data_IF_603489144452
#
_entry.id   IF_603489144452
#
_cell.length_a   1.000
_cell.length_b   1.000
_cell.length_c   1.000
_cell.angle_alpha   90.00
_cell.angle_beta   90.00
_cell.angle_gamma   90.00
#
_symmetry.space_group_name_H-M   'P 1'
#
loop_
_entity.id
_entity.type
_entity.pdbx_description
1 polymer ?
#
# COMPACT_ATOMS: atom_id res chain seq x y z
N UNK A 1 -32.56 2.37 31.36
CA UNK A 1 -32.11 3.80 30.78
C UNK A 1 -30.77 3.58 32.11
N UNK A 2 -30.07 2.06 32.24
CA UNK A 2 -28.83 2.04 33.02
C UNK A 2 -27.95 1.30 32.65
N UNK A 3 -28.12 1.07 31.65
CA UNK A 3 -26.93 -0.09 30.99
C UNK A 3 -26.12 0.83 30.17
N UNK A 4 -26.43 1.84 29.37
CA UNK A 4 -25.29 3.09 28.41
C UNK A 4 -24.13 3.53 29.48
N UNK A 5 -24.69 3.44 30.63
CA UNK A 5 -22.72 3.95 31.56
C UNK A 5 -21.92 3.03 31.47
N UNK A 6 -22.17 2.01 31.68
CA UNK A 6 -21.06 0.84 31.88
C UNK A 6 -20.05 0.88 30.88
N UNK A 7 -20.54 0.56 29.21
CA UNK A 7 -19.74 0.82 28.50
C UNK A 7 -18.43 2.38 27.99
N UNK A 8 -19.08 3.37 28.45
CA UNK A 8 -18.71 4.83 28.69
C UNK A 8 -17.29 5.13 30.04
N UNK A 9 -17.53 4.46 30.99
CA UNK A 9 -16.44 3.84 32.37
C UNK A 9 -15.27 3.49 32.06
N UNK A 10 -15.48 1.96 30.89
CA UNK A 10 -14.21 0.91 30.78
C UNK A 10 -14.09 1.68 29.69
N UNK A 11 -14.41 2.64 29.21
CA UNK A 11 -13.45 3.08 27.97
C UNK A 11 -12.97 4.65 28.60
N UNK A 12 -13.15 5.01 29.01
CA UNK A 12 -12.50 6.55 30.06
C UNK A 12 -11.48 5.86 31.08
N UNK A 13 -11.42 4.64 31.25
CA UNK A 13 -10.40 4.14 32.01
C UNK A 13 -9.12 3.64 31.12
N UNK A 14 -9.33 2.80 30.59
CA UNK A 14 -8.17 2.36 29.30
C UNK A 14 -7.37 3.47 28.79
N UNK A 15 -7.84 4.58 28.70
CA UNK A 15 -7.55 6.43 27.59
C UNK A 15 -6.53 6.70 28.75
N UNK A 16 -6.83 6.71 30.37
CA UNK A 16 -5.52 7.49 31.40
C UNK A 16 -4.77 6.87 31.49
N UNK A 17 -4.29 5.14 31.08
CA UNK A 17 -3.46 4.25 31.92
C UNK A 17 -2.42 4.40 30.88
N UNK A 18 -2.54 5.28 29.56
CA UNK A 18 -1.09 4.76 28.16
C UNK A 18 -0.59 6.21 28.26
N UNK A 19 -1.02 7.46 29.48
CA UNK A 19 -0.48 8.59 29.04
C UNK A 19 0.78 9.52 29.38
N UNK A 20 1.27 8.22 30.36
CA UNK A 20 2.59 8.84 30.92
C UNK A 20 3.86 7.37 30.60
N UNK A 21 3.90 7.58 30.04
CA UNK A 21 5.58 6.99 29.21
C UNK A 21 6.90 8.18 28.68
N UNK A 22 7.65 8.38 29.49
CA UNK A 22 8.95 9.97 28.87
C UNK A 22 9.94 9.92 27.85
N UNK A 23 9.48 11.08 27.77
CA UNK A 23 10.72 11.40 26.63
C UNK A 23 11.63 10.67 27.03
N UNK A 24 12.29 9.59 26.33
CA UNK A 24 13.51 9.23 26.17
C UNK A 24 13.73 8.78 24.64
N UNK A 25 14.96 9.83 24.00
CA UNK A 25 14.88 9.58 22.60
C UNK A 25 16.12 8.34 22.28
N UNK A 26 15.72 7.00 22.07
CA UNK A 26 16.63 5.73 21.66
C UNK A 26 17.46 6.54 20.24
N UNK A 27 18.94 6.08 20.27
CA UNK A 27 19.98 6.29 19.34
C UNK A 27 19.50 5.85 18.51
N UNK A 28 19.14 6.37 17.14
CA UNK A 28 19.19 6.06 15.72
C UNK A 28 20.01 5.53 15.51
N UNK A 29 19.95 4.22 14.95
CA UNK A 29 21.01 3.62 13.91
C UNK A 29 20.83 3.49 12.82
N UNK A 30 21.61 4.46 11.88
CA UNK A 30 21.19 4.34 10.32
C UNK A 30 20.43 4.89 9.72
N UNK A 31 19.71 6.42 9.75
CA UNK A 31 18.35 6.86 9.53
C UNK A 31 18.75 8.07 8.47
N UNK A 32 18.90 7.39 7.52
CA UNK A 32 19.41 8.25 6.51
C UNK A 32 18.26 8.50 5.64
N UNK A 33 16.97 7.03 5.25
CA UNK A 33 16.06 6.98 4.77
C UNK A 33 14.90 7.10 4.84
N UNK A 34 13.71 7.78 4.29
CA UNK A 34 12.26 8.26 4.76
C UNK A 34 11.16 7.01 5.28
N UNK A 35 10.58 7.31 6.13
CA UNK A 35 9.95 6.03 6.41
C UNK A 35 8.18 6.20 5.77
N UNK A 36 8.06 5.44 5.01
CA UNK A 36 6.31 5.70 4.07
C UNK A 36 5.18 4.98 5.07
N UNK A 37 4.63 5.79 5.23
CA UNK A 37 3.99 6.10 6.65
C UNK A 37 2.43 4.83 6.47
N UNK A 38 2.33 4.80 5.35
CA UNK A 38 0.94 3.24 5.40
C UNK A 38 1.39 2.84 4.32
N UNK A 39 1.05 1.38 4.73
CA UNK A 39 1.32 0.31 3.94
C UNK A 39 -0.12 -0.28 3.49
N UNK A 40 -1.22 0.15 2.67
CA UNK A 40 -2.32 -0.30 2.33
C UNK A 40 -2.24 -1.90 1.76
N UNK A 41 -2.55 -2.75 2.40
CA UNK A 41 -3.10 -4.38 1.70
C UNK A 41 -3.53 -4.73 0.46
N UNK A 42 -2.75 -5.42 0.17
CA UNK A 42 -2.82 -6.27 -1.43
C UNK A 42 -4.41 -6.31 -1.79
N UNK A 43 -5.13 -5.58 -2.60
CA UNK A 43 -6.11 -5.80 -3.37
C UNK A 43 -6.67 -7.60 -3.71
N UNK A 44 -5.61 -8.22 -3.49
CA UNK A 44 -5.36 -9.24 -3.91
C UNK A 44 -5.60 -10.50 -2.59
N UNK A 45 -5.39 -10.09 -1.07
CA UNK A 45 -5.32 -10.30 -0.05
C UNK A 45 -6.49 -10.11 0.48
N UNK A 46 -7.47 -8.84 -0.14
CA UNK A 46 -8.32 -8.07 0.54
C UNK A 46 -9.79 -9.10 0.02
N UNK A 47 -9.53 -9.46 -1.65
CA UNK A 47 -9.93 -10.58 -2.48
C UNK A 47 -10.23 -11.53 -1.92
N UNK A 48 -9.08 -12.28 -1.23
CA UNK A 48 -9.35 -13.85 -0.14
C UNK A 48 -9.63 -13.50 1.25
N UNK A 49 -9.55 -12.22 1.76
CA UNK A 49 -10.27 -12.01 3.10
C UNK A 49 -9.23 -12.31 4.29
N UNK A 50 -8.05 -12.30 3.89
CA UNK A 50 -6.81 -12.69 4.70
C UNK A 50 -6.31 -11.29 6.01
N UNK A 51 -6.69 -9.98 5.29
CA UNK A 51 -6.30 -8.83 5.96
C UNK A 51 -7.29 -8.76 7.43
N UNK A 52 -6.77 -8.87 8.69
CA UNK A 52 -7.48 -8.21 9.73
C UNK A 52 -8.36 -7.21 9.50
N UNK A 53 -8.00 -6.77 8.89
CA UNK A 53 -9.18 -5.19 9.15
C UNK A 53 -9.75 -5.89 7.56
N UNK A 54 -11.57 -6.18 7.20
CA UNK A 54 -11.74 -6.07 6.31
C UNK A 54 -12.38 -4.82 5.53
N UNK A 55 -12.28 -3.98 6.27
CA UNK A 55 -12.77 -2.84 5.81
C UNK A 55 -11.52 -1.79 5.42
N UNK A 56 -11.10 -2.12 4.27
CA UNK A 56 -9.33 -1.57 3.54
C UNK A 56 -9.89 0.46 3.72
N UNK A 57 -9.20 0.73 4.49
CA UNK A 57 -8.24 2.26 4.11
C UNK A 57 -7.56 2.43 2.54
N UNK A 58 -8.04 3.27 1.96
CA UNK A 58 -7.78 3.63 0.78
C UNK A 58 -6.37 3.60 0.89
N UNK A 59 -5.42 3.31 -0.22
CA UNK A 59 -4.11 4.36 -0.12
C UNK A 59 -3.38 4.09 -1.30
N UNK A 60 -1.81 4.94 -2.00
CA UNK A 60 -0.87 4.29 -2.68
C UNK A 60 0.09 4.32 -2.06
N UNK A 61 0.56 3.38 -2.54
CA UNK A 61 2.14 2.49 -2.50
C UNK A 61 3.03 3.21 -2.84
N UNK A 62 2.89 3.41 -4.89
CA UNK A 62 3.65 3.93 -5.77
C UNK A 62 5.04 2.83 -6.03
N UNK A 63 5.05 2.07 -5.25
CA UNK A 63 6.35 1.36 -4.82
C UNK A 63 6.07 -0.12 -5.35
N UNK A 64 6.76 -1.20 -5.49
CA UNK A 64 6.32 -2.30 -5.21
C UNK A 64 6.39 -3.34 -4.09
N UNK A 65 5.10 -4.01 -3.66
CA UNK A 65 5.37 -4.70 -2.32
C UNK A 65 5.21 -5.89 -2.39
N UNK A 66 5.59 -6.69 -1.53
CA UNK A 66 5.28 -7.97 -0.65
C UNK A 66 4.57 -8.39 0.57
N UNK A 67 3.26 -8.82 0.59
CA UNK A 67 2.69 -9.18 1.71
C UNK A 67 2.71 -10.54 1.88
N UNK A 68 2.67 -10.93 3.59
CA UNK A 68 3.36 -12.67 4.26
C UNK A 68 1.61 -12.27 5.38
N UNK A 69 0.74 -12.84 5.08
CA UNK A 69 0.03 -13.48 6.16
C UNK A 69 0.04 -14.43 7.12
N UNK A 70 -0.50 -14.79 8.50
CA UNK A 70 -0.43 -15.84 8.88
C UNK A 70 -1.69 -15.64 10.04
N UNK A 71 -2.17 -16.94 8.99
CA UNK A 71 -3.77 -17.26 9.38
C UNK A 71 -3.28 -18.79 10.18
N UNK A 72 -3.62 -18.63 12.05
CA UNK A 72 -3.29 -19.61 13.19
C UNK A 72 -1.66 -19.55 13.40
N UNK A 73 -1.43 -20.37 14.39
CA UNK A 73 -0.17 -20.79 14.73
C UNK A 73 0.71 -21.03 13.89
N UNK A 74 0.15 -21.14 12.76
CA UNK A 74 0.87 -22.58 11.82
C UNK A 74 1.52 -21.20 10.92
N UNK A 75 2.24 -21.30 10.33
CA UNK A 75 3.48 -20.41 9.11
C UNK A 75 2.63 -20.91 7.65
N UNK A 76 1.42 -20.04 7.31
CA UNK A 76 0.84 -20.79 6.13
C UNK A 76 1.49 -19.64 5.10
N UNK A 77 2.16 -20.25 3.83
CA UNK A 77 3.24 -19.66 3.05
C UNK A 77 2.23 -18.10 2.08
N UNK A 78 1.25 -17.71 2.76
CA UNK A 78 0.55 -16.40 1.81
C UNK A 78 1.21 -15.42 1.34
N UNK A 79 1.22 -15.67 -0.14
CA UNK A 79 1.87 -14.25 -0.60
C UNK A 79 1.22 -13.58 -1.29
N UNK A 80 1.19 -12.16 -1.06
CA UNK A 80 0.71 -11.45 -2.23
C UNK A 80 1.91 -10.46 -2.71
N UNK A 81 1.74 -10.22 -4.07
CA UNK A 81 2.84 -9.35 -4.77
C UNK A 81 1.97 -8.40 -5.39
N UNK A 82 2.37 -6.41 -5.37
CA UNK A 82 1.46 -5.71 -5.30
C UNK A 82 2.81 -4.56 -6.41
N UNK A 83 2.22 -4.29 -7.52
CA UNK A 83 2.77 -2.81 -8.28
C UNK A 83 1.79 -2.00 -9.21
N UNK A 84 2.89 -0.81 -9.08
CA UNK A 84 2.03 -0.09 -10.24
C UNK A 84 2.64 0.45 -11.48
N UNK A 85 2.45 -0.31 -12.35
CA UNK A 85 3.13 -0.81 -13.62
C UNK A 85 3.52 0.71 -14.72
N UNK A 86 2.14 1.90 -14.78
CA UNK A 86 1.91 2.96 -15.32
C UNK A 86 2.78 3.80 -14.83
N UNK A 87 3.29 4.05 -13.29
CA UNK A 87 4.02 4.94 -12.59
C UNK A 87 5.09 4.57 -12.67
N UNK A 88 5.64 3.13 -12.50
CA UNK A 88 7.00 2.69 -12.64
C UNK A 88 7.18 3.39 -14.12
N UNK A 89 6.85 3.24 -15.38
CA UNK A 89 7.42 3.21 -16.40
C UNK A 89 7.49 4.44 -16.85
N UNK A 90 6.22 5.40 -16.64
CA UNK A 90 6.13 6.62 -17.15
C UNK A 90 6.52 8.15 -16.37
N UNK A 91 6.61 7.49 -14.92
CA UNK A 91 6.15 8.53 -14.15
C UNK A 91 7.28 8.67 -12.85
N UNK A 92 7.98 7.56 -12.62
CA UNK A 92 9.19 7.49 -11.73
C UNK A 92 10.38 7.79 -12.53
N UNK A 93 10.32 9.28 -12.34
CA UNK A 93 11.59 10.24 -13.10
C UNK A 93 12.30 10.58 -11.54
N UNK A 94 13.52 11.29 -11.45
CA UNK A 94 13.80 12.53 -10.74
C UNK A 94 13.09 13.61 -10.74
N UNK A 95 12.48 14.08 -11.95
CA UNK A 95 11.99 15.29 -12.30
C UNK A 95 10.56 15.31 -12.24
N UNK A 96 9.38 15.58 -11.51
CA UNK A 96 8.00 15.52 -10.80
C UNK A 96 7.44 16.52 -12.20
N UNK A 97 7.86 17.31 -12.78
CA UNK A 97 7.25 18.56 -13.89
C UNK A 97 6.44 17.57 -15.10
N UNK A 98 6.91 16.16 -15.58
CA UNK A 98 6.18 15.39 -16.13
C UNK A 98 4.79 14.89 -15.84
N UNK A 99 4.69 14.64 -14.25
CA UNK A 99 3.80 14.43 -13.20
C UNK A 99 2.80 15.60 -13.41
N UNK A 100 3.17 16.66 -12.92
CA UNK A 100 2.60 17.90 -12.06
C UNK A 100 1.92 18.40 -13.54
N UNK A 101 1.98 18.12 -14.93
CA UNK A 101 2.16 18.88 -16.37
C UNK A 101 0.63 17.95 -16.63
N UNK A 102 0.78 16.66 -16.07
CA UNK A 102 0.03 15.38 -16.30
C UNK A 102 -1.92 16.21 -16.63
N UNK A 103 -2.38 15.30 -17.57
CA UNK A 103 -4.00 15.64 -17.63
C UNK A 103 -4.28 14.88 -16.01
N UNK A 104 -5.50 14.93 -15.38
CA UNK A 104 -6.17 14.36 -14.15
C UNK A 104 -6.38 13.15 -14.45
N UNK A 105 -6.66 12.86 -16.11
CA UNK A 105 -7.07 11.06 -16.10
C UNK A 105 -5.87 10.45 -16.26
N UNK A 106 -4.16 11.44 -16.60
CA UNK A 106 -3.34 10.66 -16.94
C UNK A 106 -2.88 10.44 -15.19
N UNK A 107 -2.73 11.42 -14.50
CA UNK A 107 -2.48 11.13 -12.60
C UNK A 107 -3.55 10.08 -12.54
N UNK A 108 -5.09 9.91 -12.60
CA UNK A 108 -6.07 8.64 -12.43
C UNK A 108 -5.27 7.56 -12.87
N UNK A 109 -4.82 7.38 -13.91
CA UNK A 109 -4.11 6.26 -14.95
C UNK A 109 -2.97 5.60 -14.44
N UNK A 110 -2.25 6.64 -13.56
CA UNK A 110 -0.51 6.31 -13.05
C UNK A 110 -1.07 5.54 -11.61
N UNK A 111 -2.42 5.66 -10.83
CA UNK A 111 -2.81 5.23 -10.05
C UNK A 111 -2.97 3.44 -10.02
N UNK A 112 -3.03 2.64 -11.32
CA UNK A 112 -3.43 1.46 -11.71
C UNK A 112 -2.31 0.81 -11.25
N UNK A 113 -3.06 -0.13 -10.03
CA UNK A 113 -2.84 -0.89 -9.11
C UNK A 113 -3.01 -2.34 -9.32
N UNK A 114 -1.80 -3.34 -9.75
CA UNK A 114 -2.04 -4.87 -10.06
C UNK A 114 -1.24 -5.32 -9.31
N UNK A 115 -2.29 -6.79 -8.45
CA UNK A 115 -1.76 -7.30 -7.33
C UNK A 115 -2.29 -8.76 -8.03
N UNK A 116 -1.38 -9.81 -7.56
CA UNK A 116 -1.86 -10.95 -7.42
C UNK A 116 -0.98 -11.92 -6.43
N UNK A 117 -2.16 -13.08 -5.63
CA UNK A 117 -1.52 -13.62 -4.55
C UNK A 117 -2.62 -14.75 -4.38
N UNK A 118 -1.44 -15.84 -3.43
CA UNK A 118 -2.04 -17.72 -3.19
C UNK A 118 -2.47 -17.24 -1.73
N UNK A 119 -3.48 -17.91 -1.05
CA UNK A 119 -3.81 -18.53 0.25
C UNK A 119 -4.02 -19.92 0.07
N UNK A 120 -3.14 -20.31 1.08
CA UNK A 120 -4.00 -21.64 1.34
C UNK A 120 -5.21 -21.50 2.84
N UNK A 121 -6.25 -22.22 2.68
CA UNK A 121 -7.43 -22.02 3.79
C UNK A 121 -6.90 -23.25 4.30
N UNK A 122 -8.04 -23.49 5.79
CA UNK A 122 -8.01 -24.06 6.79
C UNK A 122 -8.30 -25.72 6.01
N UNK A 123 -8.94 -25.97 5.31
CA UNK A 123 -9.22 -27.32 4.51
C UNK A 123 -7.73 -27.50 3.80
N UNK A 124 -6.68 -26.89 3.75
CA UNK A 124 -5.73 -27.10 2.32
C UNK A 124 -6.32 -27.37 1.24
N UNK A 125 -6.98 -26.10 1.07
CA UNK A 125 -7.37 -25.59 -0.55
C UNK A 125 -6.40 -24.36 -1.08
N UNK A 126 -5.96 -24.59 -1.74
CA UNK A 126 -5.19 -23.48 -2.50
C UNK A 126 -6.05 -22.50 -3.70
N UNK A 127 -5.53 -21.49 -3.44
CA UNK A 127 -6.56 -20.21 -3.98
C UNK A 127 -5.41 -19.61 -4.24
N UNK A 128 -6.10 -18.66 -5.83
CA UNK A 128 -4.51 -17.81 -6.20
C UNK A 128 -5.63 -16.55 -6.91
N UNK A 129 -5.74 -15.07 -6.64
CA UNK A 129 -6.25 -14.59 -6.54
C UNK A 129 -5.13 -13.05 -7.77
N UNK A 130 -5.88 -12.69 -8.55
CA UNK A 130 -5.76 -11.50 -9.23
C UNK A 130 -6.71 -10.25 -8.77
N UNK A 131 -6.23 -9.12 -9.02
CA UNK A 131 -6.97 -7.82 -8.65
C UNK A 131 -6.28 -6.56 -9.49
N UNK A 132 -7.01 -5.93 -9.81
CA UNK A 132 -6.52 -4.65 -10.43
C UNK A 132 -7.24 -3.61 -9.56
N UNK A 133 -6.63 -2.50 -9.05
CA UNK A 133 -7.45 -1.28 -8.23
C UNK A 133 -6.70 0.19 -8.97
N UNK A 134 -7.79 0.87 -9.26
CA UNK A 134 -7.40 2.27 -9.39
C UNK A 134 -7.84 3.20 -8.37
N UNK A 135 -7.37 4.32 -8.14
CA UNK A 135 -8.06 5.82 -7.55
C UNK A 135 -8.69 6.46 -7.97
N UNK A 136 -10.08 6.60 -8.35
CA UNK A 136 -10.94 7.83 -8.97
C UNK A 136 -10.67 9.28 -8.04
N UNK A 137 -10.44 8.92 -6.92
CA UNK A 137 -10.00 10.55 -6.50
C UNK A 137 -8.98 10.28 -4.98
N UNK A 138 -8.78 11.49 -5.05
CA UNK A 138 -7.51 11.94 -3.56
C UNK A 138 -7.89 13.35 -3.75
N UNK A 139 -7.86 13.59 -2.28
CA UNK A 139 -7.61 14.83 -2.14
C UNK A 139 -6.44 15.36 -1.53
N UNK A 140 -5.66 14.76 -1.30
CA UNK A 140 -3.93 14.81 -1.27
C UNK A 140 -3.26 14.45 -2.38
N UNK A 141 -2.67 14.78 -2.88
CA UNK A 141 -1.52 14.20 -3.80
C UNK A 141 -0.55 15.12 -3.68
N UNK A 142 0.64 13.99 -2.70
CA UNK A 142 1.99 14.92 -2.74
C UNK A 142 3.12 14.94 -3.47
N UNK A 143 3.14 14.90 -4.70
CA UNK A 143 3.51 14.27 -5.63
C UNK A 143 3.19 15.33 -6.70
N UNK A 144 1.65 15.96 -6.42
CA UNK A 144 1.28 16.84 -6.98
C UNK A 144 1.46 18.59 -6.64
N UNK A 145 1.77 18.91 -5.34
CA UNK A 145 2.25 19.86 -4.95
C UNK A 145 3.39 20.79 -5.57
N UNK A 146 3.65 21.64 -6.44
CA UNK A 146 4.91 21.89 -6.83
C UNK A 146 5.78 22.57 -5.47
N UNK A 147 5.34 23.66 -4.70
CA UNK A 147 5.87 24.27 -3.66
C UNK A 147 6.42 23.32 -2.66
N UNK A 148 6.08 22.03 -2.83
CA UNK A 148 6.87 20.90 -1.47
C UNK A 148 8.34 20.67 -2.37
N UNK A 149 8.32 20.59 -3.59
CA UNK A 149 9.49 20.35 -4.51
C UNK A 149 10.29 21.51 -5.04
N UNK A 150 9.95 22.76 -4.96
CA UNK A 150 10.45 23.85 -5.72
C UNK A 150 11.80 23.71 -5.44
N UNK A 151 12.33 24.05 -4.31
CA UNK A 151 13.61 24.18 -3.80
C UNK A 151 14.63 23.06 -3.93
N UNK A 152 14.37 21.54 -3.72
CA UNK A 152 15.25 21.08 -3.96
C UNK A 152 15.33 20.66 -5.63
N UNK A 153 14.21 20.92 -6.02
CA UNK A 153 14.24 20.71 -7.93
C UNK A 153 15.24 21.92 -8.43
N UNK A 154 14.89 22.86 -8.17
CA UNK A 154 15.68 23.95 -8.31
C UNK A 154 17.15 23.68 -8.25
N UNK A 155 17.77 23.21 -7.06
CA UNK A 155 19.10 22.98 -7.16
C UNK A 155 19.67 21.56 -7.43
N UNK A 156 18.96 20.84 -8.13
CA UNK A 156 18.98 19.89 -8.42
C UNK A 156 19.21 20.08 -10.37
N UNK A 157 18.31 21.01 -10.80
CA UNK A 157 18.72 21.01 -12.06
C UNK A 157 19.88 22.18 -12.43
N UNK A 158 20.35 23.40 -11.44
CA UNK A 158 21.59 23.59 -11.23
C UNK A 158 22.76 22.66 -11.47
N UNK A 159 22.90 21.89 -10.61
CA UNK A 159 23.71 20.59 -10.30
C UNK A 159 23.97 19.87 -11.81
N UNK A 160 22.99 19.50 -12.19
CA UNK A 160 22.59 18.80 -13.25
C UNK A 160 23.28 19.15 -14.47
N UNK A 161 23.03 20.81 -15.14
CA UNK A 161 23.06 21.34 -16.24
C UNK A 161 24.64 21.44 -16.07
N UNK A 162 25.24 21.88 -14.54
CA UNK A 162 26.71 21.93 -14.86
C UNK A 162 27.42 20.87 -15.34
N UNK A 163 27.36 19.40 -14.52
CA UNK A 163 27.50 18.16 -15.06
C UNK A 163 27.45 17.80 -16.21
N UNK A 164 25.96 17.96 -16.95
CA UNK A 164 25.48 17.50 -18.42
C UNK A 164 26.80 18.18 -18.89
N UNK A 165 27.00 19.97 -18.89
CA UNK A 165 27.66 20.66 -19.68
C UNK A 165 29.48 20.01 -19.61
N UNK A 166 30.07 19.84 -18.72
CA UNK A 166 31.47 19.07 -18.75
C UNK A 166 30.90 17.80 -19.78
N UNK A 167 30.32 17.29 -19.32
CA UNK A 167 30.26 15.78 -20.06
C UNK A 167 29.83 15.98 -21.41
N UNK A 168 29.17 17.14 -22.21
CA UNK A 168 29.43 17.68 -23.64
C UNK A 168 30.58 18.29 -23.87
N UNK A 169 31.10 18.86 -23.28
CA UNK A 169 32.75 19.24 -23.46
C UNK A 169 33.55 17.86 -23.43
N UNK A 170 33.74 17.60 -22.75
CA UNK A 170 34.42 16.36 -22.35
C UNK A 170 33.89 15.34 -24.19
N UNK A 171 32.79 14.95 -24.24
CA UNK A 171 32.46 14.22 -25.42
C UNK A 171 32.51 14.52 -26.69
N UNK A 172 32.72 16.37 -26.71
CA UNK A 172 33.36 16.42 -28.10
C UNK A 172 34.80 17.20 -28.38
N UNK A 173 35.58 17.17 -26.99
CA UNK A 173 36.61 16.73 -27.18
C UNK A 173 37.35 15.55 -27.36
N UNK A 174 36.84 14.12 -27.23
CA UNK A 174 36.71 13.11 -27.31
C UNK A 174 36.46 12.98 -29.24
N UNK A 175 35.63 13.64 -29.65
CA UNK A 175 35.18 13.54 -31.25
C UNK A 175 36.27 14.35 -32.37
N UNK A 176 37.33 15.60 -31.41
CA UNK A 176 37.76 15.86 -31.92
C UNK A 176 39.48 14.99 -31.73
N UNK A 177 39.71 14.47 -31.22
CA UNK A 177 40.92 13.41 -31.05
C UNK A 177 41.13 12.47 -32.26
N UNK A 178 42.04 12.62 -32.68
CA UNK A 178 42.56 11.83 -34.20
C UNK A 178 42.91 10.27 -33.70
N UNK A 179 42.08 9.12 -34.79
CA UNK A 179 42.05 8.06 -34.77
C UNK A 179 44.09 7.12 -34.93
N UNK A 180 44.98 8.19 -34.06
CA UNK A 180 46.19 7.52 -34.64
C UNK A 180 46.86 6.66 -32.92
N UNK A 181 47.46 5.61 -33.20
CA UNK A 181 48.01 4.92 -31.94
C UNK A 181 48.58 6.09 -30.58
N UNK A 182 49.50 6.58 -30.85
CA UNK A 182 49.62 8.03 -29.81
C UNK A 182 48.56 8.69 -29.11
N UNK A 183 47.27 8.69 -29.26
CA UNK A 183 46.14 9.16 -28.41
C UNK A 183 45.55 8.32 -27.82
N UNK A 184 46.16 7.02 -28.03
CA UNK A 184 45.33 6.21 -26.76
C UNK A 184 45.09 6.20 -25.53
N UNK A 185 46.52 6.77 -24.96
CA UNK A 185 46.38 7.30 -23.37
C UNK A 185 45.35 7.95 -23.22
N UNK A 186 45.52 9.90 -23.66
CA UNK A 186 44.78 10.47 -23.79
C UNK A 186 43.30 10.18 -23.86
N UNK A 187 43.11 9.15 -24.97
CA UNK A 187 41.79 8.96 -25.37
C UNK A 187 41.14 7.89 -24.03
N UNK A 188 41.97 7.18 -23.31
CA UNK A 188 41.65 6.26 -22.09
C UNK A 188 41.32 7.39 -21.20
N UNK A 189 42.27 8.37 -20.90
CA UNK A 189 41.83 9.32 -19.88
C UNK A 189 40.69 10.15 -19.69
N UNK A 190 40.14 10.58 -21.12
CA UNK A 190 38.88 11.47 -21.14
C UNK A 190 37.80 9.96 -20.85
N UNK A 191 37.95 9.22 -21.33
CA UNK A 191 36.72 7.57 -21.37
C UNK A 191 36.88 8.06 -19.54
N UNK A 192 37.77 7.37 -19.02
CA UNK A 192 37.73 7.60 -17.13
C UNK A 192 37.18 8.57 -16.75
N UNK A 193 37.12 9.81 -17.66
CA UNK A 193 36.55 10.88 -16.82
C UNK A 193 35.06 10.91 -17.18
N UNK A 194 34.93 10.54 -18.57
CA UNK A 194 33.52 10.90 -18.85
C UNK A 194 32.51 9.22 -17.90
N UNK A 195 33.31 8.46 -17.20
CA UNK A 195 32.25 7.40 -16.31
C UNK A 195 32.74 8.04 -14.95
N UNK A 196 33.66 8.58 -14.67
CA UNK A 196 33.28 8.99 -13.26
C UNK A 196 32.35 10.45 -13.48
N UNK A 197 32.32 10.84 -14.15
CA UNK A 197 30.98 12.09 -14.58
C UNK A 197 29.67 11.38 -14.66
N UNK A 198 29.69 10.69 -15.46
CA UNK A 198 27.97 9.63 -15.61
C UNK A 198 27.66 8.85 -14.04
N UNK A 199 28.72 7.89 -13.62
CA UNK A 199 28.66 7.95 -12.23
C UNK A 199 28.03 8.86 -10.83
N UNK A 200 28.41 10.02 -11.34
CA UNK A 200 27.95 11.19 -10.08
C UNK A 200 26.77 11.69 -10.65
N UNK A 201 26.48 11.91 -12.57
CA UNK A 201 24.81 12.16 -12.31
C UNK A 201 23.98 11.58 -12.15
N UNK A 202 24.39 9.89 -12.11
CA UNK A 202 23.20 8.69 -11.46
C UNK A 202 23.29 8.68 -10.02
N UNK A 203 24.09 8.95 -9.20
CA UNK A 203 24.22 9.45 -7.65
C UNK A 203 23.52 10.66 -7.48
N UNK A 204 23.56 11.67 -8.15
CA UNK A 204 22.74 12.83 -7.85
C UNK A 204 21.05 12.27 -8.18
N UNK A 205 21.07 11.72 -9.31
CA UNK A 205 19.35 11.38 -9.29
C UNK A 205 19.31 10.65 -8.64
N UNK A 206 20.06 9.77 -8.22
CA UNK A 206 19.29 8.61 -7.03
C UNK A 206 19.13 9.37 -5.89
N UNK A 207 20.03 10.36 -5.28
CA UNK A 207 19.50 11.36 -4.09
C UNK A 207 18.26 12.14 -4.11
N UNK A 208 18.80 12.43 -5.67
CA UNK A 208 17.16 13.47 -6.05
C UNK A 208 15.97 12.53 -5.66
N UNK A 209 15.42 10.94 -5.88
CA UNK A 209 14.81 10.12 -5.41
C UNK A 209 14.38 10.30 -4.06
N UNK A 210 15.75 10.02 -3.57
CA UNK A 210 15.79 9.98 -2.48
C UNK A 210 15.03 10.72 -1.16
N UNK A 211 15.58 12.52 -1.75
CA UNK A 211 14.67 13.55 -1.32
C UNK A 211 13.15 13.75 -1.97
N UNK A 212 12.85 12.94 -2.79
CA UNK A 212 10.96 13.23 -3.51
C UNK A 212 10.50 12.23 -2.65
N UNK A 213 10.64 11.27 -2.26
CA UNK A 213 10.38 10.05 -1.05
C UNK A 213 10.46 10.94 0.20
N UNK A 214 11.40 11.05 0.46
CA UNK A 214 11.43 12.34 2.02
C UNK A 214 10.43 13.11 2.09
N UNK A 215 10.24 14.14 1.00
CA UNK A 215 9.08 15.37 1.08
C UNK A 215 8.00 14.29 0.96
N UNK A 216 7.38 13.73 -0.09
CA UNK A 216 6.31 12.82 -0.24
C UNK A 216 5.65 12.02 1.21
N UNK A 217 6.41 11.48 1.88
CA UNK A 217 6.66 10.81 2.61
C UNK A 217 6.32 11.68 4.14
N UNK A 218 6.85 13.10 4.52
CA UNK A 218 6.37 13.63 5.48
C UNK A 218 4.80 14.42 5.17
N UNK A 219 4.93 14.72 4.01
CA UNK A 219 3.50 15.40 3.32
C UNK A 219 1.98 14.26 3.70
N UNK A 220 2.69 13.00 3.48
CA UNK A 220 2.01 11.72 3.46
C UNK A 220 1.13 11.40 5.51
N UNK A 221 2.28 11.89 6.17
CA UNK A 221 2.58 12.03 7.37
C UNK A 221 1.04 12.89 8.28
N UNK A 222 1.74 14.28 8.08
CA UNK A 222 0.43 15.21 7.99
C UNK A 222 -0.99 15.25 7.50
N UNK A 223 -0.99 14.97 6.24
CA UNK A 223 -2.22 14.19 5.60
C UNK A 223 -2.67 12.61 5.78
N UNK A 224 -2.19 12.29 7.07
CA UNK A 224 -2.56 10.87 7.29
C UNK A 224 -4.05 10.23 6.75
N UNK A 225 -5.29 11.09 7.06
CA UNK A 225 -6.17 10.60 6.70
C UNK A 225 -7.02 11.66 5.53
N UNK A 226 -6.07 12.11 4.50
CA UNK A 226 -6.54 12.44 3.79
C UNK A 226 -7.40 11.39 2.95
N UNK A 227 -8.77 12.24 2.37
CA UNK A 227 -9.98 11.71 1.57
C UNK A 227 -9.66 10.45 0.11
N UNK A 228 -10.13 9.56 0.34
CA UNK A 228 -9.93 8.80 -1.20
C UNK A 228 -11.30 8.12 -1.50
N UNK A 229 -10.99 8.00 -2.78
CA UNK A 229 -11.81 6.94 -2.99
C UNK A 229 -11.38 5.82 -4.34
N UNK A 230 -11.37 4.46 -3.71
CA UNK A 230 -10.40 3.40 -5.02
C UNK A 230 -11.96 2.71 -5.25
N UNK A 231 -11.72 2.22 -6.72
CA UNK A 231 -12.62 1.02 -7.13
C UNK A 231 -11.43 -0.15 -7.54
N UNK A 232 -11.66 -1.61 -7.32
CA UNK A 232 -11.20 -2.52 -7.88
C UNK A 232 -12.29 -4.01 -8.38
N UNK A 233 -11.21 -4.34 -8.88
CA UNK A 233 -12.11 -5.37 -9.51
C UNK A 233 -10.98 -6.61 -9.51
N UNK A 234 -11.75 -7.82 -9.19
CA UNK A 234 -10.56 -9.28 -8.98
C UNK A 234 -11.26 -10.65 -8.93
N UNK A 235 -10.02 -11.48 -9.66
CA UNK A 235 -11.06 -13.05 -9.64
C UNK A 235 -10.11 -13.89 -8.77
N UNK A 236 -10.94 -14.59 -8.62
CA UNK A 236 -9.92 -16.21 -7.64
C UNK A 236 -10.22 -17.57 -8.36
N UNK A 237 -9.61 -18.09 -8.29
CA UNK A 237 -9.49 -19.32 -8.69
C UNK A 237 -8.76 -20.51 -7.95
N UNK A 238 -9.41 -21.33 -7.97
CA UNK A 238 -9.25 -22.50 -7.31
C UNK A 238 -7.80 -23.75 -8.26
N UNK A 239 -7.25 -24.51 -7.07
CA UNK A 239 -6.37 -25.26 -7.75
C UNK A 239 -7.16 -26.52 -7.60
N UNK A 240 -7.53 -27.26 -8.59
CA UNK A 240 -8.16 -28.05 -9.26
C UNK A 240 -7.19 -29.67 -9.95
N UNK A 241 -6.31 -29.68 -8.92
CA UNK A 241 -4.94 -30.68 -8.80
C UNK A 241 -5.01 -32.25 -8.34
N UNK A 242 -5.35 -33.29 -8.62
CA UNK A 242 -5.15 -34.52 -7.92
C UNK A 242 -3.94 -35.03 -8.21
N UNK A 243 -2.36 -34.19 -8.95
CA UNK A 243 -1.56 -34.38 -9.01
C UNK A 243 -0.44 -33.13 -9.10
N UNK A 244 0.71 -32.89 -8.86
CA UNK A 244 1.52 -32.39 -8.40
C UNK A 244 2.11 -31.23 -10.18
N UNK A 245 2.03 -32.54 -11.09
CA UNK A 245 2.66 -32.43 -12.25
C UNK A 245 1.87 -31.16 -12.98
N UNK A 246 0.32 -31.14 -13.02
CA UNK A 246 -0.40 -30.53 -13.65
C UNK A 246 -1.08 -29.43 -13.15
N UNK A 247 -0.97 -28.20 -13.68
CA UNK A 247 -1.55 -26.81 -13.02
C UNK A 247 -2.73 -26.60 -13.64
N UNK A 248 -4.01 -27.20 -13.27
CA UNK A 248 -5.79 -26.95 -13.48
C UNK A 248 -6.21 -25.74 -12.21
N UNK A 249 -6.55 -24.84 -13.13
CA UNK A 249 -7.15 -24.16 -12.39
C UNK A 249 -8.31 -23.48 -12.66
N UNK A 250 -9.39 -23.64 -11.19
CA UNK A 250 -10.96 -23.59 -12.07
C UNK A 250 -11.23 -22.31 -11.43
N UNK A 251 -12.30 -21.48 -12.36
CA UNK A 251 -12.77 -20.22 -11.42
C UNK A 251 -13.28 -20.54 -10.62
N UNK A 252 -12.87 -19.89 -9.01
CA UNK A 252 -13.74 -19.69 -8.11
C UNK A 252 -14.91 -18.27 -7.93
N UNK A 253 -14.14 -17.39 -8.37
CA UNK A 253 -15.48 -16.28 -8.24
C UNK A 253 -14.73 -14.92 -8.81
N UNK A 254 -15.57 -14.23 -9.10
CA UNK A 254 -15.05 -12.43 -9.51
C UNK A 254 -15.65 -11.68 -7.90
N UNK A 255 -15.07 -10.79 -7.93
CA UNK A 255 -15.58 -9.54 -7.42
C UNK A 255 -15.02 -8.07 -7.89
N UNK A 256 -16.13 -7.22 -7.56
CA UNK A 256 -15.95 -5.74 -7.49
C UNK A 256 -16.60 -4.84 -6.45
N UNK A 257 -15.46 -4.13 -5.99
CA UNK A 257 -15.33 -3.37 -4.58
C UNK A 257 -15.36 -1.68 -5.14
N UNK A 258 -15.89 -1.28 -4.25
CA UNK A 258 -15.78 0.43 -3.56
C UNK A 258 -15.24 0.73 -2.32
N UNK A 259 -14.56 1.45 -2.43
CA UNK A 259 -13.70 1.96 -1.29
C UNK A 259 -13.86 3.44 -0.93
N UNK A 260 -14.07 3.88 0.05
CA UNK A 260 -13.82 5.29 0.10
C UNK A 260 -13.72 5.80 1.63
N UNK A 261 -12.91 6.63 2.22
CA UNK A 261 -12.27 7.01 3.37
C UNK A 261 -12.76 8.71 3.30
N UNK A 262 -12.67 9.18 4.95
CA UNK A 262 -12.68 10.77 4.31
C UNK A 262 -12.46 10.97 6.04
N UNK A 263 -11.56 12.03 5.91
CA UNK A 263 -10.27 12.47 7.71
C UNK A 263 -11.73 13.19 8.34
N UNK A 264 -11.80 13.31 9.65
CA UNK A 264 -12.21 14.50 10.33
C UNK A 264 -11.54 14.44 11.45
N UNK A 265 -10.65 15.94 11.50
CA UNK A 265 -10.03 16.29 12.49
C UNK A 265 -8.87 16.14 12.03
N UNK A 266 -7.39 15.93 12.75
CA UNK A 266 -6.10 15.23 12.83
C UNK A 266 -5.85 14.03 12.84
N UNK A 267 -7.05 13.05 13.58
CA UNK A 267 -6.75 11.91 14.29
C UNK A 267 -7.78 10.99 13.94
N UNK A 268 -8.98 10.95 13.60
CA UNK A 268 -10.14 10.43 12.70
C UNK A 268 -9.88 9.89 11.64
N UNK A 269 -10.21 8.75 11.08
CA UNK A 269 -10.59 8.49 9.70
C UNK A 269 -11.75 7.45 9.05
N UNK A 270 -12.57 7.94 9.12
CA UNK A 270 -13.93 6.84 8.45
C UNK A 270 -13.69 6.31 7.13
N UNK A 271 -13.88 5.01 7.09
CA UNK A 271 -14.21 4.02 5.73
C UNK A 271 -15.45 3.59 5.36
N UNK A 272 -15.34 3.35 4.28
CA UNK A 272 -16.82 2.78 4.03
C UNK A 272 -16.88 1.85 2.95
N UNK A 273 -17.35 0.66 2.71
CA UNK A 273 -16.64 -0.35 1.38
C UNK A 273 -17.91 -0.92 1.45
N UNK A 274 -18.11 -1.32 -0.26
CA UNK A 274 -19.17 -2.17 -0.64
C UNK A 274 -18.30 -2.60 -1.45
N UNK A 275 -19.05 -4.40 -1.46
CA UNK A 275 -18.42 -5.17 -2.54
C UNK A 275 -19.11 -6.30 -3.05
N UNK A 276 -19.28 -6.35 -4.01
CA UNK A 276 -20.15 -7.47 -5.09
C UNK A 276 -18.89 -8.87 -5.57
N UNK A 277 -19.69 -9.92 -5.03
CA UNK A 277 -18.90 -11.19 -5.57
C UNK A 277 -19.96 -11.86 -5.93
N UNK A 278 -19.46 -12.56 -7.00
CA UNK A 278 -19.87 -13.37 -8.00
C UNK A 278 -19.43 -14.71 -7.55
N UNK A 279 -19.90 -16.09 -7.34
CA UNK A 279 -18.68 -17.36 -7.07
C UNK A 279 -19.63 -17.94 -8.00
N UNK A 280 -18.49 -18.68 -8.85
CA UNK A 280 -19.18 -20.03 -10.42
C UNK A 280 -17.79 -21.36 -9.89
N UNK A 281 -17.61 -21.31 -8.52
CA UNK A 281 -16.99 -22.76 -8.58
C UNK A 281 -18.04 -23.79 -8.18
N UNK A 282 -17.85 -24.93 -8.71
CA UNK A 282 -18.18 -26.27 -8.63
C UNK A 282 -18.76 -26.74 -7.17
N UNK A 283 -18.17 -25.99 -6.21
CA UNK A 283 -18.03 -26.31 -4.78
C UNK A 283 -19.14 -25.11 -4.43
N UNK A 284 -19.13 -23.72 -4.86
CA UNK A 284 -19.77 -23.08 -4.29
C UNK A 284 -21.23 -23.16 -4.09
N UNK A 285 -21.70 -23.13 -2.38
CA UNK A 285 -23.14 -22.61 -2.05
C UNK A 285 -23.80 -21.70 -2.11
N UNK A 286 -23.16 -20.76 -2.08
CA UNK A 286 -23.68 -19.25 -2.41
C UNK A 286 -23.04 -19.15 -3.97
N UNK A 287 -24.01 -18.95 -5.08
CA UNK A 287 -24.26 -17.55 -6.17
C UNK A 287 -23.39 -16.35 -6.02
N UNK A 288 -23.72 -15.57 -5.24
CA UNK A 288 -23.73 -14.47 -5.15
C UNK A 288 -23.14 -13.93 -3.61
N UNK A 289 -22.72 -12.95 -3.00
CA UNK A 289 -23.06 -12.37 -1.77
C UNK A 289 -22.31 -10.73 -2.12
N UNK A 290 -23.09 -10.05 -1.21
CA UNK A 290 -23.20 -8.46 -1.14
C UNK A 290 -22.29 -8.44 0.57
N UNK A 291 -21.29 -7.54 0.53
CA UNK A 291 -20.62 -6.95 1.67
C UNK A 291 -21.19 -5.35 1.87
N UNK A 292 -21.03 -5.22 2.67
CA UNK A 292 -20.97 -3.57 3.31
C UNK A 292 -20.46 -3.50 4.46
N UNK A 293 -19.42 -2.64 4.61
CA UNK A 293 -18.70 -2.31 5.72
C UNK A 293 -18.74 -0.54 5.69
N UNK A 294 -18.17 -0.63 7.03
CA UNK A 294 -17.84 0.70 7.74
C UNK A 294 -17.17 0.38 8.97
N UNK A 295 -15.92 1.38 8.91
CA UNK A 295 -14.77 1.20 9.70
C UNK A 295 -14.68 2.89 9.85
N UNK A 296 -14.81 3.08 11.26
CA UNK A 296 -13.69 4.01 12.37
C UNK A 296 -12.25 3.89 12.71
N UNK A 297 -11.63 4.63 12.23
CA UNK A 297 -9.91 4.48 12.76
C UNK A 297 -9.59 6.03 13.56
N UNK A 298 -8.73 5.76 14.59
CA UNK A 298 -8.35 6.62 15.61
C UNK A 298 -6.65 6.39 16.05
N UNK A 299 -6.01 7.51 15.34
CA UNK A 299 -5.06 7.47 15.49
C UNK A 299 -4.03 8.34 15.13
N UNK A 300 -2.76 7.54 14.86
CA UNK A 300 -1.61 8.47 13.87
C UNK A 300 -1.20 7.51 12.79
N UNK A 301 0.03 8.21 12.19
CA UNK A 301 0.77 7.60 10.79
C UNK A 301 1.34 5.94 11.48
N UNK A 302 2.09 5.88 13.02
CA UNK A 302 2.98 4.96 13.87
C UNK A 302 2.02 3.76 14.30
N UNK A 303 1.03 3.91 15.25
CA UNK A 303 -0.02 3.49 15.46
C UNK A 303 -1.76 3.98 15.06
N UNK A 304 -2.23 2.54 14.58
CA UNK A 304 -3.73 3.23 14.39
C UNK A 304 -4.35 2.18 14.93
N UNK A 305 -5.64 2.59 15.56
CA UNK A 305 -6.84 1.56 16.23
C UNK A 305 -8.03 1.55 15.44
N UNK A 306 -8.74 0.72 14.87
CA UNK A 306 -9.93 0.68 14.20
C UNK A 306 -10.83 -0.61 14.54
N UNK A 307 -12.35 -0.13 14.52
CA UNK A 307 -13.31 -0.84 14.86
C UNK A 307 -13.68 -0.67 13.77
N UNK A 308 -14.59 -1.69 12.98
CA UNK A 308 -15.48 -1.92 12.02
C UNK A 308 -16.23 -2.70 12.11
N UNK A 309 -17.62 -2.68 11.46
CA UNK A 309 -19.12 -3.16 11.72
C UNK A 309 -18.92 -3.28 9.93
N UNK A 310 -19.51 -4.92 10.02
CA UNK A 310 -19.54 -5.51 8.67
C UNK A 310 -20.39 -6.31 8.33
N UNK A 311 -21.81 -6.67 7.24
CA UNK A 311 -22.51 -7.50 7.00
C UNK A 311 -22.32 -8.26 5.58
N UNK A 312 -22.68 -9.37 5.83
CA UNK A 312 -22.34 -9.95 4.24
C UNK A 312 -23.84 -10.94 4.16
N UNK A 313 -24.55 -10.93 3.20
CA UNK A 313 -26.16 -11.34 2.50
C UNK A 313 -25.73 -11.47 1.37
N UNK A 314 -26.46 -13.25 1.08
CA UNK A 314 -26.41 -13.36 -0.55
C UNK A 314 -27.14 -12.98 -1.62
N UNK A 315 -28.38 -11.87 -0.85
CA UNK A 315 -29.64 -11.51 -1.17
C UNK A 315 -29.79 -9.64 -0.51
N UNK A 316 -29.74 -9.49 0.05
CA UNK A 316 -29.94 -8.38 0.53
C UNK A 316 -28.66 -7.75 1.87
N UNK A 317 -27.66 -7.05 1.81
CA UNK A 317 -26.97 -6.44 2.42
C UNK A 317 -27.15 -6.03 3.96
N UNK A 318 -28.90 -5.06 3.68
CA UNK A 318 -29.26 -4.28 4.86
C UNK A 318 -29.85 -5.22 5.78
N UNK A 319 -30.04 -6.63 5.38
CA UNK A 319 -30.96 -7.60 6.62
C UNK A 319 -30.33 -7.84 7.28
N UNK A 320 -29.20 -7.57 7.50
CA UNK A 320 -28.40 -7.41 8.87
C UNK A 320 -28.31 -8.74 9.69
N UNK A 321 -28.50 -10.07 8.56
CA UNK A 321 -29.09 -11.24 9.60
C UNK A 321 -27.58 -11.80 10.28
N UNK A 322 -26.46 -11.28 9.61
CA UNK A 322 -25.26 -12.01 10.06
C UNK A 322 -24.28 -10.21 10.53
N UNK A 323 -23.54 -10.15 11.59
CA UNK A 323 -23.20 -8.81 11.63
C UNK A 323 -22.01 -9.08 12.50
N UNK A 324 -20.41 -8.92 11.78
CA UNK A 324 -19.69 -8.80 12.00
C UNK A 324 -18.61 -7.44 12.87
N UNK A 325 -18.78 -7.62 13.77
CA UNK A 325 -17.54 -6.42 14.40
C UNK A 325 -16.75 -7.12 14.40
N UNK A 326 -15.34 -5.87 14.21
CA UNK A 326 -13.98 -6.56 14.28
C UNK A 326 -13.33 -4.93 14.80
N UNK A 327 -12.59 -5.26 15.87
CA UNK A 327 -11.47 -4.53 16.49
C UNK A 327 -10.21 -4.91 16.48
N UNK A 328 -9.25 -3.90 16.31
CA UNK A 328 -7.72 -4.14 15.98
C UNK A 328 -7.19 -2.54 15.74
N UNK A 329 -5.50 -3.24 15.52
CA UNK A 329 -4.59 -1.85 15.36
C UNK A 329 -3.83 -2.44 14.34
N UNK A 330 -3.09 -1.57 14.23
CA UNK A 330 -1.46 -1.07 13.12
C UNK A 330 -0.48 -0.97 13.74
N UNK A 331 0.24 -1.80 14.23
CA UNK A 331 1.97 -1.18 14.94
C UNK A 331 2.43 -1.37 13.81
N UNK A 332 3.30 -0.29 13.49
CA UNK A 332 4.64 -0.26 12.78
C UNK A 332 5.91 -0.51 13.71
N UNK A 333 6.61 -1.41 13.61
CA UNK A 333 7.72 -1.41 14.11
C UNK A 333 9.09 -0.98 13.83
N UNK A 334 9.27 -1.16 12.39
CA UNK A 334 10.47 -0.86 11.34
C UNK A 334 10.16 -0.03 10.05
N UNK A 335 10.96 0.27 9.44
CA UNK A 335 10.62 1.10 7.94
C UNK A 335 9.96 -0.03 7.06
N UNK A 336 10.09 -1.23 7.07
CA UNK A 336 9.60 -2.02 5.91
C UNK A 336 8.84 -2.94 6.88
N UNK A 337 8.36 -2.70 8.39
CA UNK A 337 7.74 -3.86 8.40
C UNK A 337 6.76 -3.67 9.61
N UNK A 338 5.08 -3.83 9.67
CA UNK A 338 3.78 -3.23 9.85
C UNK A 338 3.24 -5.12 10.41
N UNK A 339 2.97 -4.34 11.68
CA UNK A 339 2.16 -5.80 11.99
C UNK A 339 0.87 -5.44 12.16
N UNK A 340 -0.01 -6.14 11.82
CA UNK A 340 -1.45 -5.66 12.03
C UNK A 340 -2.03 -6.91 12.94
N UNK A 341 -3.24 -6.98 14.22
CA UNK A 341 -3.63 -7.07 14.23
C UNK A 341 -4.84 -7.04 14.74
N UNK A 342 -6.08 -8.20 15.29
CA UNK A 342 -7.28 -8.09 15.24
C UNK A 342 -8.24 -9.12 15.38
N UNK A 343 -9.28 -8.74 15.94
CA UNK A 343 -10.33 -9.50 16.96
C UNK A 343 -11.49 -9.56 15.79
N UNK A 344 -12.01 -10.38 15.62
CA UNK A 344 -13.50 -10.41 14.86
C UNK A 344 -14.34 -11.10 15.10
N UNK A 345 -15.37 -10.45 15.88
CA UNK A 345 -16.52 -11.18 16.45
C UNK A 345 -17.81 -11.37 15.53
N UNK A 346 -18.41 -13.20 15.21
CA UNK A 346 -19.50 -12.68 14.46
C UNK A 346 -20.51 -13.11 15.30
N UNK A 347 -21.34 -12.12 14.76
CA UNK A 347 -23.35 -12.15 15.68
C UNK A 347 -23.82 -12.68 14.29
N UNK A 348 -24.82 -14.01 14.72
CA UNK A 348 -26.04 -14.27 14.26
C UNK A 348 -26.66 -13.48 14.02
N UNK A 349 -27.85 -14.18 13.76
CA UNK A 349 -29.74 -13.23 14.14
C UNK A 349 -29.43 -13.32 15.33
N UNK A 350 -30.54 -11.72 15.94
CA UNK A 350 -30.85 -11.23 17.33
C UNK A 350 -29.34 -10.90 18.05
N UNK A 351 -28.60 -10.83 17.33
CA UNK A 351 -26.84 -10.81 17.94
C UNK A 351 -26.58 -11.50 18.82
N UNK A 352 -26.81 -12.72 18.29
CA UNK A 352 -26.25 -14.32 19.00
C UNK A 352 -24.93 -14.18 18.46
N UNK A 353 -24.51 -14.94 19.38
CA UNK A 353 -22.89 -14.43 19.41
C UNK A 353 -22.38 -15.82 19.03
N UNK A 354 -21.83 -15.75 17.96
CA UNK A 354 -21.18 -17.16 17.00
C UNK A 354 -20.11 -17.77 17.48
N UNK A 355 -19.55 -16.53 17.08
CA UNK A 355 -17.66 -17.46 17.32
C UNK A 355 -16.84 -16.31 17.83
N UNK A 356 -15.25 -16.10 17.68
CA UNK A 356 -14.99 -14.83 17.82
C UNK A 356 -13.05 -15.56 17.07
N UNK A 357 -12.57 -14.95 16.43
CA UNK A 357 -11.68 -14.91 15.35
C UNK A 357 -10.31 -14.08 15.62
N UNK A 358 -9.38 -14.55 15.97
CA UNK A 358 -8.59 -13.89 16.23
C UNK A 358 -7.29 -13.78 14.59
N UNK A 359 -6.54 -12.62 14.73
CA UNK A 359 -5.92 -12.30 13.21
C UNK A 359 -4.88 -11.68 13.31
N UNK A 360 -3.98 -11.99 12.64
CA UNK A 360 -2.71 -11.23 12.83
C UNK A 360 -2.08 -11.24 10.87
N UNK A 361 -1.18 -10.39 10.82
CA UNK A 361 -0.61 -10.21 9.51
C UNK A 361 0.59 -9.09 9.93
N UNK A 362 1.35 -9.53 8.96
CA UNK A 362 2.94 -8.86 8.76
C UNK A 362 2.64 -8.16 7.15
N UNK A 363 2.91 -7.13 6.83
CA UNK A 363 3.15 -6.61 5.91
C UNK A 363 4.99 -6.57 5.53
N UNK A 364 5.45 -6.39 4.63
CA UNK A 364 6.51 -6.20 4.31
C UNK A 364 6.95 -5.01 3.07
N UNK A 365 7.69 -4.01 3.00
CA UNK A 365 8.11 -3.32 1.77
C UNK A 365 9.35 -3.95 1.41
N UNK A 366 9.56 -3.73 0.09
CA UNK A 366 10.77 -4.05 -0.10
C UNK A 366 11.32 -3.07 -1.44
N UNK A 367 12.45 -2.20 -1.11
CA UNK A 367 12.46 -1.18 -1.86
C UNK A 367 14.32 -1.57 -2.14
#
# INVERSE_FOLDING_TARGET
MRFWYFFIVIWGYAISALAQSDENPIPSLNASKPLEFSIPTSAAFDLLGVTPAQVIKPGNIRDFKVDWSFQSWRLKPNIAIQAQPIWEIFYNRPNLLKYQSASKLAKMLSTIDISAGTVEDDDLNRRLAGAVKVTLFRSHDPLDVPALYRGPTEEFYEQQSQLKGLVTQLEDSLKRLPTTNEYLETKMLVLKELDLLQTKIQTLEKLQKDRITQLTTLYLKEHWNASFVDVAVGKSYLYDNLKLDSLNLVQDGLSAWINGCVGIGRKWLLTGMVRYTSFSGVKATIKQEYFLGASLRYGSPKFNFFAEVLTRDPHNPFSFKSVTLAYGGDWRFSRNVMLSYGVRTLYGQNFSFKSLVPVASIACMMR
#
